data_IF_668072610259
#
_entry.id   IF_668072610259
#
_cell.length_a   1.000
_cell.length_b   1.000
_cell.length_c   1.000
_cell.angle_alpha   90.00
_cell.angle_beta   90.00
_cell.angle_gamma   90.00
#
_symmetry.space_group_name_H-M   'P 1'
#
loop_
_entity.id
_entity.type
_entity.pdbx_description
1 polymer ?
#
# COMPACT_ATOMS: atom_id res chain seq x y z
N UNK A 1 2.17 -30.19 -24.76
CA UNK A 1 2.08 -29.79 -23.39
C UNK A 1 0.36 -30.46 -23.35
N UNK A 2 -0.16 -30.91 -22.57
CA UNK A 2 -1.56 -31.59 -22.74
C UNK A 2 -2.38 -30.53 -22.08
N UNK A 3 -3.31 -29.96 -22.95
CA UNK A 3 -4.56 -29.28 -22.06
C UNK A 3 -5.14 -29.55 -21.18
N UNK A 4 -5.02 -29.39 -20.14
CA UNK A 4 -5.84 -30.01 -18.89
C UNK A 4 -6.64 -29.10 -18.94
N UNK A 5 -8.03 -29.26 -18.84
CA UNK A 5 -9.17 -28.82 -18.94
C UNK A 5 -9.70 -28.11 -17.59
N UNK A 6 -9.33 -27.13 -17.52
CA UNK A 6 -9.02 -26.39 -15.58
C UNK A 6 -10.40 -26.43 -15.90
N UNK A 7 -11.48 -27.02 -14.86
CA UNK A 7 -12.44 -26.63 -14.91
C UNK A 7 -12.58 -25.35 -13.81
N UNK A 8 -13.56 -24.60 -14.61
CA UNK A 8 -14.06 -23.15 -13.68
C UNK A 8 -14.70 -23.28 -12.59
N UNK A 9 -14.20 -22.81 -11.53
CA UNK A 9 -15.10 -22.82 -10.36
C UNK A 9 -16.36 -22.29 -10.13
N UNK A 10 -17.29 -22.31 -9.73
CA UNK A 10 -19.06 -21.91 -10.11
C UNK A 10 -18.98 -20.23 -9.52
N UNK A 11 -18.66 -20.14 -8.81
CA UNK A 11 -17.79 -19.15 -8.07
C UNK A 11 -17.15 -17.79 -9.02
N UNK A 12 -16.61 -18.15 -9.73
CA UNK A 12 -15.53 -17.18 -11.05
C UNK A 12 -15.98 -17.36 -11.85
N UNK A 13 -16.68 -18.55 -12.32
CA UNK A 13 -17.64 -18.81 -13.67
C UNK A 13 -18.87 -17.26 -13.62
N UNK A 14 -19.82 -17.51 -12.44
CA UNK A 14 -20.34 -16.45 -12.08
C UNK A 14 -20.09 -14.86 -12.25
N UNK A 15 -18.87 -14.90 -11.38
CA UNK A 15 -18.04 -13.59 -11.77
C UNK A 15 -18.10 -13.10 -13.43
N UNK A 16 -17.24 -13.82 -13.92
CA UNK A 16 -16.99 -13.78 -15.70
C UNK A 16 -18.05 -13.71 -16.35
N UNK A 17 -19.50 -14.29 -16.08
CA UNK A 17 -20.45 -13.77 -17.14
C UNK A 17 -21.29 -12.66 -16.40
N UNK A 18 -20.95 -12.61 -15.07
CA UNK A 18 -22.07 -11.05 -14.95
C UNK A 18 -20.89 -9.66 -15.41
N UNK A 19 -19.53 -9.87 -15.40
CA UNK A 19 -18.78 -8.81 -15.81
C UNK A 19 -18.84 -8.74 -17.75
N UNK A 20 -18.88 -9.81 -17.88
CA UNK A 20 -19.16 -10.11 -19.99
C UNK A 20 -20.82 -9.55 -19.59
N UNK A 21 -21.56 -9.62 -19.21
CA UNK A 21 -23.23 -9.18 -19.16
C UNK A 21 -22.63 -8.04 -19.47
N UNK A 22 -22.01 -6.73 -18.19
CA UNK A 22 -22.05 -5.43 -18.35
C UNK A 22 -20.90 -4.80 -19.18
N UNK A 23 -20.19 -5.57 -20.07
CA UNK A 23 -19.28 -5.11 -21.09
C UNK A 23 -18.21 -4.67 -20.11
N UNK A 24 -17.87 -5.32 -19.11
CA UNK A 24 -16.46 -5.10 -18.25
C UNK A 24 -15.90 -6.25 -18.20
N UNK A 25 -14.39 -5.99 -17.79
CA UNK A 25 -13.43 -7.11 -18.15
C UNK A 25 -13.43 -7.55 -16.55
N UNK A 26 -13.83 -8.78 -16.25
CA UNK A 26 -13.64 -9.16 -14.98
C UNK A 26 -12.25 -9.49 -14.29
N UNK A 27 -12.74 -9.09 -13.38
CA UNK A 27 -11.28 -8.73 -12.32
C UNK A 27 -10.70 -9.94 -11.35
N UNK A 28 -11.55 -11.20 -11.97
CA UNK A 28 -11.07 -12.78 -11.69
C UNK A 28 -11.50 -14.01 -12.92
N UNK A 29 -10.76 -14.86 -12.98
CA UNK A 29 -11.18 -16.02 -13.91
C UNK A 29 -10.82 -15.53 -15.28
N UNK A 30 -9.89 -14.05 -15.36
CA UNK A 30 -9.58 -13.80 -16.68
C UNK A 30 -8.89 -15.40 -17.62
N UNK A 31 -8.09 -15.97 -16.87
CA UNK A 31 -7.48 -16.73 -17.21
C UNK A 31 -8.02 -17.78 -18.39
N UNK A 32 -9.04 -18.06 -17.90
CA UNK A 32 -9.70 -19.31 -18.72
C UNK A 32 -10.70 -18.68 -19.64
N UNK A 33 -10.64 -17.69 -20.24
CA UNK A 33 -11.36 -16.50 -21.50
C UNK A 33 -10.75 -16.15 -21.84
N UNK A 34 -9.25 -15.70 -21.51
CA UNK A 34 -8.26 -15.00 -23.12
C UNK A 34 -7.87 -16.12 -23.70
N UNK A 35 -8.36 -15.69 -25.11
CA UNK A 35 -7.99 -15.99 -26.16
C UNK A 35 -7.36 -15.25 -27.46
N UNK A 36 -6.26 -16.19 -27.87
CA UNK A 36 -6.12 -15.29 -29.18
C UNK A 36 -4.72 -14.23 -29.15
N UNK A 37 -4.00 -14.20 -28.12
CA UNK A 37 -2.66 -13.58 -27.76
C UNK A 37 -1.92 -13.98 -27.26
N UNK A 38 -1.46 -15.41 -27.50
CA UNK A 38 -0.46 -16.21 -26.86
C UNK A 38 0.67 -16.31 -26.67
N UNK A 39 0.93 -15.38 -28.53
CA UNK A 39 2.69 -14.77 -28.17
C UNK A 39 2.63 -13.35 -27.27
N UNK A 40 1.73 -12.55 -27.40
CA UNK A 40 1.80 -11.65 -26.25
C UNK A 40 2.14 -11.53 -24.95
N UNK A 41 1.30 -12.98 -24.69
CA UNK A 41 1.22 -13.20 -23.00
C UNK A 41 2.52 -13.94 -23.35
N UNK A 42 2.81 -14.88 -23.60
CA UNK A 42 4.33 -15.36 -23.69
C UNK A 42 5.33 -14.54 -23.71
N UNK A 43 5.52 -13.54 -24.52
CA UNK A 43 6.60 -11.86 -24.18
C UNK A 43 6.35 -11.61 -22.97
N UNK A 44 5.19 -11.23 -22.21
CA UNK A 44 4.91 -10.60 -20.95
C UNK A 44 5.36 -11.48 -20.39
N UNK A 45 4.90 -12.81 -20.19
CA UNK A 45 5.50 -14.10 -19.40
C UNK A 45 6.81 -14.28 -18.95
N UNK A 46 7.78 -14.15 -20.14
CA UNK A 46 9.31 -13.79 -19.80
C UNK A 46 9.87 -12.65 -19.48
N UNK A 47 9.11 -11.87 -19.46
CA UNK A 47 9.56 -10.16 -18.51
C UNK A 47 9.46 -10.81 -17.03
N UNK A 48 8.19 -11.53 -16.63
CA UNK A 48 7.83 -11.69 -15.24
C UNK A 48 9.02 -12.58 -14.53
N UNK A 49 9.30 -13.68 -15.64
CA UNK A 49 10.61 -14.72 -15.62
C UNK A 49 12.14 -13.43 -14.74
N UNK A 50 12.51 -12.65 -16.21
CA UNK A 50 13.30 -12.08 -15.37
C UNK A 50 13.10 -11.41 -14.17
N UNK A 51 12.28 -10.60 -13.88
CA UNK A 51 11.19 -9.49 -12.14
C UNK A 51 12.08 -10.43 -11.25
N UNK A 52 11.47 -12.14 -11.40
CA UNK A 52 11.58 -12.75 -10.37
C UNK A 52 13.15 -13.10 -10.37
N UNK A 53 14.10 -13.48 -10.90
CA UNK A 53 15.45 -13.56 -11.17
C UNK A 53 16.34 -12.20 -10.20
N UNK A 54 15.31 -11.25 -10.20
CA UNK A 54 15.52 -9.82 -9.42
C UNK A 54 16.34 -8.73 -10.14
N UNK A 55 15.94 -9.51 -11.45
CA UNK A 55 16.30 -8.03 -12.93
C UNK A 55 14.84 -7.18 -13.08
N UNK A 56 15.33 -6.09 -13.75
CA UNK A 56 13.44 -5.13 -14.50
C UNK A 56 13.98 -5.22 -15.77
N UNK A 57 12.46 -5.30 -15.55
CA UNK A 57 11.63 -4.86 -16.88
C UNK A 57 10.99 -3.92 -17.18
N UNK A 58 10.90 -3.23 -19.06
CA UNK A 58 9.96 -2.13 -18.91
C UNK A 58 9.36 -2.52 -20.45
N UNK A 59 8.24 -2.55 -20.75
CA UNK A 59 7.60 -2.01 -21.84
C UNK A 59 6.50 -1.24 -22.08
N UNK A 60 6.51 -1.02 -23.57
CA UNK A 60 5.19 -0.01 -24.05
C UNK A 60 4.28 -0.99 -24.81
N UNK A 61 2.81 -0.96 -24.46
CA UNK A 61 1.82 -1.44 -25.57
C UNK A 61 0.85 -0.65 -26.35
N UNK A 62 1.42 -0.59 -27.47
CA UNK A 62 0.60 0.06 -28.19
C UNK A 62 -0.52 -0.66 -29.30
N UNK A 63 -1.47 0.26 -29.49
CA UNK A 63 -2.57 -0.66 -30.56
C UNK A 63 -4.08 -0.03 -30.46
N UNK A 64 -4.65 -0.46 -31.57
CA UNK A 64 -5.88 0.24 -31.98
C UNK A 64 -7.02 0.78 -30.78
N UNK A 65 -7.92 1.60 -30.92
CA UNK A 65 -8.93 1.02 -29.54
C UNK A 65 -9.53 0.26 -29.65
N UNK A 66 -9.79 -0.18 -29.01
CA UNK A 66 -10.44 -1.82 -28.46
C UNK A 66 -9.94 -2.95 -29.40
N UNK A 67 -8.48 -2.81 -29.37
CA UNK A 67 -8.15 -4.21 -29.20
C UNK A 67 -7.27 -4.83 -28.35
N UNK A 68 -8.08 -4.54 -26.80
CA UNK A 68 -7.82 -5.20 -25.81
C UNK A 68 -6.93 -5.42 -25.19
N UNK A 69 -6.21 -4.03 -25.03
CA UNK A 69 -5.10 -3.55 -24.36
C UNK A 69 -5.20 -3.75 -22.45
N UNK A 70 -6.54 -2.61 -22.59
CA UNK A 70 -6.79 -3.24 -20.94
C UNK A 70 -6.76 -4.63 -20.48
N UNK A 71 -7.50 -5.20 -21.15
CA UNK A 71 -7.84 -6.92 -21.07
C UNK A 71 -6.68 -7.38 -21.16
N UNK A 72 -5.27 -7.39 -21.80
CA UNK A 72 -3.91 -8.34 -22.19
C UNK A 72 -3.76 -7.31 -20.36
N UNK A 73 -3.48 -6.39 -20.11
CA UNK A 73 -3.21 -5.69 -19.31
C UNK A 73 -3.38 -6.41 -17.53
N UNK A 74 -5.09 -6.38 -17.52
CA UNK A 74 -5.80 -6.49 -16.24
C UNK A 74 -5.19 -8.94 -16.23
N UNK A 75 -5.05 -9.15 -17.55
CA UNK A 75 -4.94 -10.75 -17.40
C UNK A 75 -3.71 -10.79 -16.97
N UNK A 76 -2.99 -10.04 -17.82
CA UNK A 76 -0.98 -10.01 -16.39
C UNK A 76 -0.93 -9.77 -15.40
N UNK A 77 -1.78 -9.00 -15.09
CA UNK A 77 -2.26 -8.58 -13.49
C UNK A 77 -2.71 -10.19 -13.00
N UNK A 78 -3.55 -10.50 -13.42
CA UNK A 78 -4.29 -11.96 -12.69
C UNK A 78 -2.79 -12.74 -12.60
N UNK A 79 -2.18 -13.25 -13.45
CA UNK A 79 -1.37 -13.96 -14.07
C UNK A 79 -0.19 -14.22 -12.78
N UNK A 80 -0.04 -13.49 -12.92
CA UNK A 80 1.32 -12.84 -11.96
C UNK A 80 0.96 -12.56 -10.42
N UNK A 81 -0.20 -12.33 -9.99
CA UNK A 81 -0.43 -12.19 -9.07
C UNK A 81 -0.74 -13.67 -8.28
N UNK A 82 -1.30 -14.47 -9.17
CA UNK A 82 -1.32 -16.05 -8.98
C UNK A 82 0.36 -17.03 -8.48
N UNK A 83 1.26 -16.14 -9.22
CA UNK A 83 2.79 -16.60 -8.96
C UNK A 83 3.59 -15.65 -7.98
N UNK A 84 2.70 -15.28 -7.01
CA UNK A 84 3.18 -14.41 -5.93
C UNK A 84 3.44 -13.00 -5.92
N UNK A 85 3.44 -12.45 -6.93
CA UNK A 85 3.87 -10.74 -7.13
C UNK A 85 2.82 -10.19 -6.74
N UNK A 86 3.45 -9.18 -6.04
CA UNK A 86 2.18 -7.51 -5.97
C UNK A 86 3.04 -6.89 -7.71
N UNK A 87 0.96 -6.42 -7.51
CA UNK A 87 0.77 -5.38 -8.62
C UNK A 87 0.45 -4.79 -8.14
N UNK A 88 0.75 -3.30 -9.13
CA UNK A 88 0.12 -2.13 -9.28
C UNK A 88 -0.34 -1.59 -9.83
N UNK A 89 -1.63 -0.78 -10.18
CA UNK A 89 -1.79 -0.32 -11.35
C UNK A 89 -2.30 0.99 -11.08
N UNK A 90 -2.65 1.94 -12.52
CA UNK A 90 -2.96 3.52 -12.12
C UNK A 90 -3.51 3.68 -13.78
N UNK A 91 -4.70 3.90 -13.86
CA UNK A 91 -4.77 4.99 -15.31
C UNK A 91 -4.18 6.77 -15.15
N UNK A 92 -3.21 6.37 -16.34
CA UNK A 92 -2.40 8.06 -16.69
C UNK A 92 -3.82 8.83 -17.52
N UNK A 93 -4.11 10.29 -17.01
CA UNK A 93 -4.93 10.75 -17.48
C UNK A 93 -4.15 12.53 -17.56
N UNK A 94 -4.54 13.48 -18.31
CA UNK A 94 -3.96 14.85 -18.21
C UNK A 94 -3.79 15.31 -16.71
N UNK A 95 -4.45 14.77 -15.98
CA UNK A 95 -4.76 15.29 -14.85
C UNK A 95 -3.78 13.88 -13.83
N UNK A 96 -3.54 12.72 -14.20
CA UNK A 96 -2.80 12.18 -13.28
C UNK A 96 -1.35 11.87 -14.26
N UNK A 97 -0.42 12.31 -13.85
CA UNK A 97 0.65 12.05 -14.43
C UNK A 97 1.67 11.76 -13.29
N UNK A 98 2.77 11.05 -13.73
CA UNK A 98 3.74 10.60 -13.36
C UNK A 98 4.81 11.70 -12.82
N UNK A 99 5.08 12.76 -13.57
CA UNK A 99 5.10 14.26 -13.08
C UNK A 99 4.78 15.10 -13.42
N UNK A 100 5.14 16.76 -12.06
CA UNK A 100 4.64 17.89 -12.33
C UNK A 100 4.80 18.12 -11.22
N UNK A 101 4.47 20.06 -11.11
CA UNK A 101 5.61 20.63 -9.55
C UNK A 101 3.92 20.56 -9.27
N UNK A 102 2.86 20.47 -9.32
CA UNK A 102 1.66 20.62 -8.68
C UNK A 102 0.96 19.55 -7.76
N UNK A 103 1.86 18.78 -7.63
CA UNK A 103 1.69 17.45 -6.51
C UNK A 103 1.00 16.37 -7.56
N UNK A 104 0.59 16.70 -8.82
CA UNK A 104 0.31 15.09 -9.40
C UNK A 104 1.35 14.17 -9.93
N UNK A 105 2.48 13.85 -9.38
CA UNK A 105 3.65 12.69 -9.24
C UNK A 105 3.32 12.45 -7.55
N UNK A 106 3.30 12.86 -7.09
CA UNK A 106 2.79 12.30 -5.61
C UNK A 106 1.29 11.48 -6.05
N UNK A 107 0.12 12.34 -5.79
CA UNK A 107 -0.98 12.07 -6.09
C UNK A 107 -0.73 10.46 -7.10
N UNK A 108 -0.37 10.42 -7.93
CA UNK A 108 -0.24 9.08 -8.81
C UNK A 108 0.57 7.97 -7.70
N UNK A 109 1.50 8.81 -7.06
CA UNK A 109 1.97 7.48 -6.27
C UNK A 109 1.31 7.10 -5.18
N UNK A 110 0.37 8.04 -4.26
CA UNK A 110 -0.23 7.96 -3.51
C UNK A 110 -1.48 6.81 -3.96
N UNK A 111 -2.22 6.85 -5.07
CA UNK A 111 -3.12 5.99 -5.91
C UNK A 111 -2.28 4.60 -6.21
N UNK A 112 -1.42 4.89 -6.60
CA UNK A 112 -0.72 3.08 -6.87
C UNK A 112 -0.41 2.38 -5.50
N UNK A 113 -0.15 2.98 -4.63
CA UNK A 113 -0.08 2.31 -3.27
C UNK A 113 -0.72 2.44 -2.49
N UNK A 114 -1.91 2.66 -2.86
CA UNK A 114 -3.46 2.25 -2.59
C UNK A 114 -3.96 0.84 -3.24
N UNK A 115 -3.46 0.93 -4.34
CA UNK A 115 -4.14 0.12 -5.08
C UNK A 115 -3.36 -0.91 -5.28
N UNK A 116 -2.25 -0.96 -4.45
CA UNK A 116 -0.99 -2.04 -4.30
C UNK A 116 -2.29 -3.47 -4.04
N UNK A 117 -1.79 -4.57 -4.66
CA UNK A 117 -2.87 -5.42 -5.15
C UNK A 117 -1.76 -7.09 -4.87
N UNK A 118 -2.45 -7.99 -4.43
CA UNK A 118 -2.38 -9.53 -4.17
C UNK A 118 -2.91 -10.55 -4.59
N UNK A 119 -2.45 -12.17 -4.38
CA UNK A 119 -3.00 -12.95 -4.90
C UNK A 119 -4.53 -12.99 -4.00
N UNK A 120 -4.18 -12.45 -2.81
CA UNK A 120 -4.98 -12.57 -1.30
C UNK A 120 -6.73 -11.29 -1.34
N UNK A 121 -5.80 -10.88 -2.19
CA UNK A 121 -6.77 -9.22 -2.09
C UNK A 121 -6.45 -8.61 -3.48
N UNK A 122 -7.01 -9.07 -4.11
CA UNK A 122 -7.11 -8.52 -5.79
C UNK A 122 -7.81 -6.81 -5.75
N UNK A 123 -8.64 -6.69 -5.35
CA UNK A 123 -9.40 -5.18 -5.61
C UNK A 123 -8.15 -4.15 -5.23
N UNK A 124 -7.50 -4.31 -4.31
CA UNK A 124 -6.28 -3.40 -3.89
C UNK A 124 -6.24 -3.11 -2.49
N UNK A 125 -5.35 -1.65 -1.93
CA UNK A 125 -5.30 -2.11 -0.38
C UNK A 125 -4.64 -3.06 -0.06
N UNK A 126 -3.67 -3.80 -0.22
CA UNK A 126 -2.93 -4.90 -0.08
C UNK A 126 -1.81 -4.77 0.47
N UNK A 127 -1.27 -3.27 1.12
CA UNK A 127 -0.52 -2.81 1.20
C UNK A 127 -0.27 -3.32 3.36
N UNK A 128 -1.15 -3.02 3.99
CA UNK A 128 -1.31 -3.02 5.32
C UNK A 128 -1.14 -4.72 5.35
N UNK A 129 -2.16 -5.37 4.98
CA UNK A 129 -1.83 -6.78 4.71
C UNK A 129 -0.77 -7.77 4.65
N UNK A 130 0.10 -7.13 3.68
CA UNK A 130 1.39 -7.13 3.22
C UNK A 130 2.12 -7.03 4.54
N UNK A 131 2.50 -6.07 5.21
CA UNK A 131 3.04 -5.70 6.58
C UNK A 131 2.85 -6.59 7.42
N UNK A 132 1.37 -6.86 8.16
CA UNK A 132 1.14 -7.35 8.93
C UNK A 132 1.29 -8.92 8.97
N UNK A 133 1.15 -9.50 7.68
CA UNK A 133 1.93 -11.15 7.28
C UNK A 133 3.46 -10.93 7.44
N UNK A 134 4.22 -9.80 7.42
CA UNK A 134 5.52 -9.63 7.56
C UNK A 134 6.22 -9.30 9.18
N UNK A 135 5.26 -9.01 9.98
CA UNK A 135 5.59 -8.84 10.83
C UNK A 135 4.92 -10.06 12.13
N UNK A 136 3.84 -10.34 11.55
CA UNK A 136 3.73 -11.85 12.06
C UNK A 136 5.06 -13.04 11.90
N UNK A 137 5.94 -13.43 10.51
CA UNK A 137 6.72 -13.89 10.01
C UNK A 137 7.43 -13.22 11.12
N UNK A 138 8.63 -12.22 11.39
CA UNK A 138 9.13 -11.72 12.14
C UNK A 138 9.09 -12.47 13.73
N UNK A 139 7.96 -12.51 13.89
CA UNK A 139 7.31 -12.52 15.77
C UNK A 139 7.50 -14.33 15.78
N UNK A 140 7.16 -14.96 14.89
CA UNK A 140 7.38 -16.12 14.79
C UNK A 140 8.68 -16.76 14.74
N UNK A 141 9.50 -16.54 13.72
CA UNK A 141 10.96 -16.35 14.07
C UNK A 141 11.43 -16.27 14.94
N UNK A 142 10.89 -15.29 15.65
CA UNK A 142 11.74 -14.36 16.80
C UNK A 142 11.29 -15.77 18.27
N UNK A 143 9.76 -15.81 18.34
CA UNK A 143 9.99 -16.99 19.10
C UNK A 143 10.31 -17.90 18.93
N UNK A 144 11.04 -19.06 18.07
CA UNK A 144 11.45 -20.21 17.41
C UNK A 144 12.90 -19.90 17.77
N UNK A 145 13.21 -18.60 17.92
CA UNK A 145 15.18 -18.40 18.13
C UNK A 145 15.17 -18.35 19.79
N UNK A 146 14.43 -17.60 20.35
CA UNK A 146 14.64 -17.25 21.88
C UNK A 146 14.09 -18.18 22.44
N UNK A 147 12.85 -18.65 22.33
CA UNK A 147 12.45 -19.60 23.29
C UNK A 147 11.08 -18.80 23.94
N UNK A 148 11.07 -17.42 23.98
CA UNK A 148 10.52 -16.52 25.12
C UNK A 148 8.97 -16.50 24.82
N UNK A 149 7.87 -16.21 25.55
CA UNK A 149 6.52 -16.14 25.65
C UNK A 149 6.18 -15.18 24.78
N UNK A 150 5.19 -15.34 23.73
CA UNK A 150 4.86 -13.89 23.51
C UNK A 150 4.38 -13.10 23.99
N UNK A 151 3.57 -13.36 25.54
CA UNK A 151 3.38 -12.29 26.61
C UNK A 151 4.50 -11.66 27.49
N UNK A 152 5.98 -12.14 26.87
CA UNK A 152 6.73 -11.72 27.93
C UNK A 152 7.57 -10.38 27.12
N UNK A 153 7.57 -9.28 27.55
CA UNK A 153 8.21 -7.62 28.28
C UNK A 153 9.86 -8.00 26.59
N UNK A 154 10.44 -9.25 26.93
CA UNK A 154 11.43 -9.33 26.45
C UNK A 154 11.20 -9.79 25.33
N UNK A 155 10.34 -10.44 24.70
CA UNK A 155 9.75 -10.84 23.55
C UNK A 155 9.69 -9.98 22.30
N UNK A 156 9.03 -8.87 23.10
CA UNK A 156 8.46 -7.61 22.48
C UNK A 156 9.89 -7.02 21.99
N UNK A 157 10.83 -6.30 22.88
CA UNK A 157 12.20 -5.78 22.58
C UNK A 157 12.75 -6.94 21.50
N UNK A 158 13.19 -8.44 21.56
CA UNK A 158 13.79 -9.45 20.66
C UNK A 158 12.90 -8.73 19.09
N UNK A 159 11.55 -8.51 19.59
CA UNK A 159 10.70 -8.79 18.01
C UNK A 159 11.44 -6.76 17.59
N UNK A 160 10.92 -6.35 18.44
CA UNK A 160 11.64 -4.81 17.67
C UNK A 160 12.83 -4.50 17.42
N UNK A 161 13.90 -5.41 17.85
CA UNK A 161 15.30 -5.04 17.46
C UNK A 161 15.22 -5.92 16.26
N UNK A 162 14.72 -7.29 16.07
CA UNK A 162 15.31 -7.85 14.48
C UNK A 162 14.29 -7.31 13.72
N UNK A 163 13.17 -6.28 13.99
CA UNK A 163 12.71 -5.54 12.74
C UNK A 163 13.61 -4.51 12.79
N UNK A 164 14.06 -3.60 13.68
CA UNK A 164 15.11 -3.13 13.24
C UNK A 164 16.55 -3.55 12.74
N UNK A 165 17.02 -4.17 13.03
CA UNK A 165 17.62 -5.04 12.01
C UNK A 165 17.79 -5.17 10.33
N UNK A 166 16.85 -6.06 10.35
CA UNK A 166 16.19 -6.14 8.86
C UNK A 166 15.54 -4.57 8.49
N UNK A 167 15.32 -3.71 9.16
CA UNK A 167 14.89 -2.61 8.46
C UNK A 167 16.15 -2.22 7.74
N UNK A 168 17.17 -1.94 8.99
CA UNK A 168 18.68 -1.32 9.32
C UNK A 168 19.56 -1.71 7.84
N UNK A 169 19.18 -3.11 7.53
CA UNK A 169 19.30 -3.97 5.94
C UNK A 169 19.36 -2.87 4.97
N UNK A 170 18.18 -2.46 4.90
CA UNK A 170 17.40 -1.16 3.92
C UNK A 170 18.33 0.60 3.80
N UNK A 171 18.82 0.77 4.80
CA UNK A 171 19.59 1.84 5.31
C UNK A 171 21.14 1.99 3.65
N UNK A 172 20.82 1.04 3.06
CA UNK A 172 21.68 0.99 1.87
C UNK A 172 21.18 1.45 0.92
N UNK A 173 19.72 1.16 0.64
CA UNK A 173 18.54 1.93 -0.39
C UNK A 173 18.46 3.30 -0.14
N UNK A 174 18.36 3.94 -0.97
CA UNK A 174 18.10 5.32 -1.60
C UNK A 174 17.12 6.05 -0.72
N UNK A 175 17.13 6.47 0.63
CA UNK A 175 15.48 7.06 1.53
C UNK A 175 15.30 5.41 2.46
N UNK A 176 15.98 4.67 2.38
CA UNK A 176 15.99 3.72 3.42
C UNK A 176 15.78 4.36 4.52
N UNK A 177 16.13 5.02 5.40
CA UNK A 177 16.15 6.04 6.79
C UNK A 177 14.94 6.19 6.34
N UNK A 178 14.03 7.04 5.93
CA UNK A 178 12.87 7.57 5.71
C UNK A 178 11.91 6.59 6.07
N UNK A 179 12.40 4.83 5.06
CA UNK A 179 11.01 4.67 5.50
C UNK A 179 11.38 3.57 6.41
N UNK A 180 12.66 3.18 6.60
CA UNK A 180 12.41 2.20 8.11
C UNK A 180 11.49 3.08 9.43
N UNK A 181 11.93 4.81 9.75
CA UNK A 181 11.16 5.87 11.00
C UNK A 181 9.43 5.55 10.38
N UNK A 182 9.37 5.40 8.82
CA UNK A 182 8.03 5.52 8.76
C UNK A 182 7.05 3.78 9.27
N UNK A 183 7.97 2.91 8.82
CA UNK A 183 7.65 1.53 9.33
C UNK A 183 7.61 0.91 10.59
N UNK A 184 8.44 1.38 11.40
CA UNK A 184 8.78 1.91 12.82
C UNK A 184 7.07 2.40 13.48
N UNK A 185 6.67 3.54 12.76
CA UNK A 185 5.50 4.53 13.22
C UNK A 185 4.50 3.52 12.83
N UNK A 186 4.46 2.98 11.70
CA UNK A 186 2.62 2.20 11.60
C UNK A 186 3.35 0.73 12.16
N UNK A 187 3.99 0.07 12.62
CA UNK A 187 4.42 -0.95 13.49
C UNK A 187 3.38 -0.56 14.86
N UNK A 188 4.61 0.45 16.03
CA UNK A 188 3.87 1.20 16.57
C UNK A 188 2.12 0.86 16.89
N UNK A 189 1.49 1.26 15.77
CA UNK A 189 0.28 1.62 15.51
C UNK A 189 -0.60 0.40 15.38
N UNK A 190 -0.49 -0.86 14.68
CA UNK A 190 -0.80 -1.49 14.10
C UNK A 190 -0.65 -2.67 14.76
N UNK A 191 0.27 -2.95 15.99
CA UNK A 191 0.20 -4.18 16.66
C UNK A 191 -0.32 -3.51 17.86
N UNK A 192 -1.54 -4.35 18.72
CA UNK A 192 -2.31 -4.61 19.78
C UNK A 192 -1.13 -4.34 21.05
N UNK A 193 -0.08 -5.02 20.94
CA UNK A 193 0.86 -5.17 21.93
C UNK A 193 1.34 -3.63 22.18
N UNK A 194 1.57 -2.89 21.58
CA UNK A 194 2.45 -1.18 22.13
C UNK A 194 0.80 -0.38 22.59
N UNK A 195 -0.13 -0.86 22.44
CA UNK A 195 -1.19 -0.17 22.85
C UNK A 195 -1.29 0.41 24.22
N UNK A 196 -0.67 -0.49 24.82
CA UNK A 196 -0.28 -0.32 26.87
C UNK A 196 1.01 0.74 26.56
N UNK A 197 1.99 1.67 25.78
CA UNK A 197 2.80 2.19 26.43
C UNK A 197 2.11 3.59 26.15
N UNK A 198 0.83 4.44 25.17
CA UNK A 198 0.40 5.45 24.74
C UNK A 198 -1.06 5.45 25.75
N UNK A 199 -1.41 4.91 26.69
CA UNK A 199 -2.37 4.99 27.69
C UNK A 199 -1.75 5.25 29.30
N UNK A 200 -0.33 5.33 29.23
CA UNK A 200 0.21 5.54 30.80
C UNK A 200 0.87 7.16 30.81
N UNK A 201 1.22 8.02 29.69
CA UNK A 201 1.32 9.27 29.34
C UNK A 201 0.25 10.15 29.56
N UNK A 202 -0.82 9.92 28.92
CA UNK A 202 -2.43 10.24 29.22
C UNK A 202 -3.17 10.82 30.30
N UNK A 203 -2.36 9.64 31.48
CA UNK A 203 -3.41 9.97 32.67
C UNK A 203 -2.51 10.58 33.84
N UNK A 204 -0.90 11.22 33.68
CA UNK A 204 -0.32 11.80 34.56
C UNK A 204 -0.55 13.06 34.43
N UNK A 205 -1.08 14.21 33.88
CA UNK A 205 -0.70 15.76 34.17
C UNK A 205 -2.35 15.88 34.67
N UNK A 206 -3.19 15.60 35.29
CA UNK A 206 -4.25 16.40 35.89
C UNK A 206 -4.58 16.51 37.50
N UNK A 207 -3.41 16.52 38.48
CA UNK A 207 -3.47 17.04 39.16
C UNK A 207 -2.55 17.89 40.11
N UNK A 208 -2.98 19.34 40.16
CA UNK A 208 -2.48 19.95 41.32
C UNK A 208 -2.27 21.75 40.79
N UNK A 209 -3.28 22.63 40.62
CA UNK A 209 -3.03 23.86 40.95
C UNK A 209 -3.85 24.66 41.62
N UNK A 210 -4.45 24.87 43.05
CA UNK A 210 -4.88 25.24 44.08
C UNK A 210 -4.59 26.67 44.16
N UNK A 211 -5.31 27.81 43.76
CA UNK A 211 -5.46 28.96 44.51
C UNK A 211 -4.62 30.21 45.28
N UNK A 212 -4.53 31.28 43.98
CA UNK A 212 -4.67 32.50 44.96
C UNK A 212 -5.23 33.54 43.53
N UNK A 213 -5.45 34.92 44.11
CA UNK A 213 -6.09 35.41 43.16
C UNK A 213 -5.41 36.65 43.31
N UNK A 214 -5.71 37.67 41.73
CA UNK A 214 -5.52 38.76 41.40
C UNK A 214 -4.94 40.00 41.97
N UNK A 215 -4.45 41.15 41.38
CA UNK A 215 -5.39 42.33 41.48
C UNK A 215 -5.26 42.83 40.13
N UNK A 216 -6.14 43.84 40.20
CA UNK A 216 -6.52 44.80 39.14
C UNK A 216 -5.82 46.06 38.59
N UNK A 217 -5.46 46.48 37.61
CA UNK A 217 -5.71 47.93 37.10
C UNK A 217 -5.76 47.93 35.41
N UNK A 218 -7.13 48.22 34.72
CA UNK A 218 -7.30 49.32 34.22
C UNK A 218 -6.19 49.92 33.10
N UNK A 219 -6.47 50.24 31.72
CA UNK A 219 -7.82 51.09 31.77
C UNK A 219 -7.59 51.25 30.24
N UNK A 220 -8.56 51.39 29.22
CA UNK A 220 -8.61 52.89 27.99
C UNK A 220 -8.57 51.58 26.68
N UNK A 221 -9.63 51.62 25.78
CA UNK A 221 -10.02 51.51 24.26
C UNK A 221 -10.10 53.08 24.21
N UNK A 222 -10.52 54.07 22.64
CA UNK A 222 -11.11 52.64 21.62
C UNK A 222 -10.15 53.33 20.18
N UNK A 223 -10.78 53.34 19.11
CA UNK A 223 -11.60 53.01 17.37
C UNK A 223 -9.95 53.51 16.77
N UNK A 224 -10.34 53.64 15.67
CA UNK A 224 -11.28 53.30 14.69
C UNK A 224 -10.67 52.44 13.79
N UNK A 225 -11.92 51.56 12.35
CA UNK A 225 -11.22 51.43 11.54
C UNK A 225 -11.59 52.61 10.18
N UNK A 226 -12.01 52.29 8.64
CA UNK A 226 -11.47 51.24 8.13
C UNK A 226 -10.20 51.97 6.40
N UNK A 227 -9.75 51.11 6.09
CA UNK A 227 -9.61 51.22 4.20
C UNK A 227 -8.99 50.69 3.65
N UNK A 228 -10.18 50.26 2.78
CA UNK A 228 -10.30 49.97 1.03
C UNK A 228 -8.86 49.75 0.61
N UNK A 229 -8.51 49.04 -0.91
CA UNK A 229 -7.96 48.63 -1.51
C UNK A 229 -7.43 47.25 -2.07
N UNK A 230 -7.82 46.52 -3.15
CA UNK A 230 -8.54 46.74 -4.41
C UNK A 230 -8.26 45.58 -5.64
N UNK A 231 -8.88 45.36 -5.97
CA UNK A 231 -9.04 44.70 -7.47
C UNK A 231 -7.88 44.85 -8.13
N UNK A 232 -7.18 44.30 -8.92
CA UNK A 232 -6.53 44.55 -10.29
C UNK A 232 -6.13 43.00 -10.96
N UNK A 233 -6.69 42.87 -12.33
CA UNK A 233 -6.52 42.24 -13.60
C UNK A 233 -5.94 40.77 -12.92
#
# INVERSE_FOLDING_TARGET
>A
MPEQQRRIPRRIAQTVINSLKGGVVPRIGLPYITVGRTAEIKALLHDVDIVADGGASFRFIVGRYGSGKSFLLQSLRNYVMDRGFVVVDADLSPNRRLHGTAGQGLATYRELVANLATKTKPEGGALVLVLDRWISSVQQQTAQETGLDPSDPAFTQAVDKKIGETIGSLDELVHGFDFAQLLENIIVRVSPMTRRRNRRYSSGSAANTSGRPMPRTSSASPSSSPTTIGTIT
#
